data_IF_929744651720
#
_entry.id   IF_929744651720
#
_cell.length_a   1.000
_cell.length_b   1.000
_cell.length_c   1.000
_cell.angle_alpha   90.00
_cell.angle_beta   90.00
_cell.angle_gamma   90.00
#
_symmetry.space_group_name_H-M   'P 1'
#
loop_
_entity.id
_entity.type
_entity.pdbx_description
1 polymer ?
#
# COMPACT_ATOMS: atom_id res chain seq x y z
N UNK A 1 6.79 -23.21 11.89
CA UNK A 1 6.94 -22.33 10.35
C UNK A 1 6.92 -20.72 10.98
N UNK A 2 5.32 -20.34 10.86
CA UNK A 2 4.54 -18.97 11.50
C UNK A 2 5.62 -18.46 12.50
N UNK A 3 6.15 -19.22 13.91
CA UNK A 3 6.71 -18.62 14.82
C UNK A 3 8.32 -17.80 13.97
N UNK A 4 9.12 -18.65 13.05
CA UNK A 4 9.92 -18.05 12.40
C UNK A 4 10.08 -16.89 11.32
N UNK A 5 8.71 -16.75 11.10
CA UNK A 5 8.25 -15.27 10.65
C UNK A 5 7.79 -14.25 11.04
N UNK A 6 6.92 -14.48 12.17
CA UNK A 6 6.75 -13.54 13.40
C UNK A 6 8.16 -12.97 13.77
N UNK A 7 9.41 -13.80 14.34
CA UNK A 7 10.25 -13.54 15.11
C UNK A 7 11.42 -12.82 13.91
N UNK A 8 10.98 -13.28 12.47
CA UNK A 8 11.97 -12.11 11.19
C UNK A 8 10.98 -11.06 11.05
N UNK A 9 9.85 -10.98 11.53
CA UNK A 9 8.71 -9.27 11.51
C UNK A 9 9.64 -8.75 12.27
N UNK A 10 9.23 -9.60 13.70
CA UNK A 10 9.96 -8.16 15.21
C UNK A 10 11.51 -7.84 14.83
N UNK A 11 12.52 -8.63 14.38
CA UNK A 11 13.72 -8.40 14.35
C UNK A 11 13.69 -7.22 13.20
N UNK A 12 12.79 -7.25 12.00
CA UNK A 12 12.80 -6.16 10.91
C UNK A 12 12.25 -4.69 11.83
N UNK A 13 11.84 -5.08 12.38
CA UNK A 13 10.75 -3.64 13.26
C UNK A 13 11.57 -3.25 14.37
N UNK A 14 12.02 -3.85 14.64
CA UNK A 14 13.03 -3.53 15.91
C UNK A 14 14.67 -2.93 15.06
N UNK A 15 15.10 -3.60 14.27
CA UNK A 15 15.71 -2.31 13.20
C UNK A 15 15.30 -1.61 12.61
N UNK A 16 14.10 -1.30 11.89
CA UNK A 16 13.41 -0.11 11.59
C UNK A 16 13.71 0.92 12.49
N UNK A 17 13.14 0.69 13.57
CA UNK A 17 12.55 1.28 14.96
C UNK A 17 14.05 2.22 15.34
N UNK A 18 15.05 1.28 15.33
CA UNK A 18 16.53 1.25 15.59
C UNK A 18 16.95 2.45 14.31
N UNK A 19 16.82 2.39 13.03
CA UNK A 19 17.71 3.39 12.27
C UNK A 19 16.97 4.46 12.28
N UNK A 20 15.41 4.25 12.40
CA UNK A 20 14.53 5.63 12.52
C UNK A 20 14.64 6.36 13.66
N UNK A 21 14.93 6.25 15.08
CA UNK A 21 14.90 6.96 16.08
C UNK A 21 16.17 6.67 16.93
N UNK A 22 17.22 6.34 16.13
CA UNK A 22 18.32 6.65 16.35
C UNK A 22 18.90 7.96 17.39
N UNK A 23 18.96 7.79 18.80
CA UNK A 23 19.36 8.99 19.19
C UNK A 23 20.78 9.98 19.08
N UNK A 24 20.35 11.70 18.92
CA UNK A 24 21.44 12.56 18.44
C UNK A 24 22.68 11.98 19.07
N UNK A 25 22.47 11.43 20.11
CA UNK A 25 23.92 11.62 21.11
C UNK A 25 24.50 9.76 20.67
N UNK A 26 24.08 9.19 20.41
CA UNK A 26 24.48 7.70 19.87
C UNK A 26 25.48 8.03 19.22
N UNK A 27 26.97 6.95 19.70
CA UNK A 27 28.08 7.15 18.65
C UNK A 27 28.82 7.46 17.57
N UNK A 28 29.36 7.86 17.22
CA UNK A 28 29.59 7.91 15.15
C UNK A 28 30.16 6.61 14.78
N UNK A 29 30.56 5.60 15.47
CA UNK A 29 30.64 4.06 14.99
C UNK A 29 29.69 3.44 14.83
N UNK A 30 28.65 3.99 15.80
CA UNK A 30 27.13 3.22 15.84
C UNK A 30 26.63 3.61 14.68
N UNK A 31 26.28 4.76 14.74
CA UNK A 31 25.74 5.69 13.66
C UNK A 31 26.23 5.16 11.88
N UNK A 32 27.42 5.10 11.99
CA UNK A 32 27.88 4.45 10.67
C UNK A 32 27.79 3.25 10.58
N UNK A 33 27.59 2.54 11.37
CA UNK A 33 27.63 1.02 10.99
C UNK A 33 25.83 0.57 11.03
N UNK A 34 25.10 1.44 11.57
CA UNK A 34 23.73 1.29 10.87
C UNK A 34 23.53 2.39 9.70
N UNK A 35 24.44 2.94 9.11
CA UNK A 35 23.74 3.78 7.57
C UNK A 35 24.72 2.72 6.81
N UNK A 36 26.11 2.05 7.25
CA UNK A 36 26.60 1.41 6.13
C UNK A 36 25.14 0.21 5.93
N UNK A 37 25.03 -0.67 7.25
CA UNK A 37 24.25 -1.69 6.71
C UNK A 37 23.12 -1.58 6.31
N UNK A 38 22.53 0.24 6.60
CA UNK A 38 21.38 0.35 5.11
C UNK A 38 21.45 0.88 3.64
N UNK A 39 22.80 1.19 3.84
CA UNK A 39 23.26 1.80 2.14
C UNK A 39 23.99 0.80 1.57
N UNK A 40 24.46 -0.18 2.05
CA UNK A 40 25.08 -1.09 1.11
C UNK A 40 24.20 -1.95 0.17
N UNK A 41 24.47 -1.37 -1.11
CA UNK A 41 23.80 -2.35 -2.12
C UNK A 41 24.44 -3.20 -2.84
N UNK A 42 23.59 -4.88 -3.11
CA UNK A 42 24.21 -5.84 -3.62
C UNK A 42 23.53 -6.89 -3.99
N UNK A 43 24.06 -7.81 -4.69
CA UNK A 43 23.47 -9.66 -4.42
C UNK A 43 24.31 -10.33 -3.30
N UNK A 44 25.38 -10.09 -2.65
CA UNK A 44 25.93 -10.55 -1.49
C UNK A 44 24.85 -10.10 -0.51
N UNK A 45 23.62 -9.89 -0.47
CA UNK A 45 22.88 -9.35 0.70
C UNK A 45 21.54 -11.05 0.28
N UNK A 46 22.15 -11.03 1.76
CA UNK A 46 20.55 -12.26 2.15
C UNK A 46 19.58 -11.48 2.00
N UNK A 47 18.43 -11.82 2.17
CA UNK A 47 17.12 -11.33 2.29
C UNK A 47 16.58 -9.93 2.95
N UNK A 48 17.41 -10.27 4.30
CA UNK A 48 17.11 -9.46 5.71
C UNK A 48 17.48 -7.96 5.15
N UNK A 49 19.27 -7.66 4.90
CA UNK A 49 19.66 -7.05 4.06
C UNK A 49 19.37 -5.82 3.08
N UNK A 50 18.92 -6.82 2.25
CA UNK A 50 18.11 -6.08 0.88
C UNK A 50 16.48 -5.66 1.46
N UNK A 51 15.81 -5.96 2.46
CA UNK A 51 14.65 -5.54 2.91
C UNK A 51 15.32 -3.86 3.91
N UNK A 52 16.32 -4.42 4.56
CA UNK A 52 16.91 -3.18 5.42
C UNK A 52 17.57 -1.99 5.00
N UNK A 53 17.91 -2.36 3.71
CA UNK A 53 18.33 -0.72 2.73
C UNK A 53 16.94 -0.16 2.19
N UNK A 54 15.69 -0.67 2.11
CA UNK A 54 14.70 -0.18 1.63
C UNK A 54 13.96 0.92 2.86
N UNK A 55 14.62 0.37 4.62
CA UNK A 55 13.89 1.26 5.52
C UNK A 55 14.27 2.55 5.36
N UNK A 56 15.65 2.83 4.92
CA UNK A 56 16.66 4.17 4.92
C UNK A 56 16.08 4.86 3.94
N UNK A 57 15.61 4.38 2.93
CA UNK A 57 14.91 5.44 1.79
C UNK A 57 13.43 5.41 1.82
N UNK A 58 13.87 6.87 3.18
CA UNK A 58 12.31 7.51 3.89
C UNK A 58 11.32 7.79 2.37
N UNK A 59 10.10 7.20 2.89
CA UNK A 59 8.95 7.34 1.52
C UNK A 59 9.16 6.78 -0.37
N UNK A 60 10.69 6.46 -0.34
CA UNK A 60 10.86 5.96 -1.78
C UNK A 60 9.84 4.68 -2.32
N UNK A 61 9.33 4.84 -3.06
CA UNK A 61 8.44 4.08 -3.72
C UNK A 61 9.27 3.34 -5.13
N UNK A 62 9.80 2.29 -4.66
CA UNK A 62 10.45 1.77 -6.18
C UNK A 62 8.97 0.59 -6.80
N UNK A 63 9.24 0.99 -8.16
CA UNK A 63 7.67 -0.25 -9.09
C UNK A 63 9.29 -1.10 -9.90
N UNK A 64 8.30 -2.38 -10.27
CA UNK A 64 9.40 -3.82 -11.00
C UNK A 64 9.88 -2.65 -12.46
N UNK A 65 10.98 -2.87 -12.77
CA UNK A 65 11.51 -2.46 -13.60
C UNK A 65 11.04 -3.18 -14.73
N UNK A 66 10.40 -4.39 -15.15
CA UNK A 66 10.17 -4.65 -16.20
C UNK A 66 8.75 -4.32 -17.22
N UNK A 67 8.39 -3.32 -16.41
CA UNK A 67 6.63 -2.82 -16.89
C UNK A 67 7.41 -1.11 -17.62
N UNK A 68 7.24 -1.79 -18.89
CA UNK A 68 7.48 -0.69 -19.82
C UNK A 68 6.09 -0.22 -20.74
N UNK A 69 5.20 -0.60 -20.73
CA UNK A 69 4.04 -0.59 -21.55
C UNK A 69 2.70 0.25 -20.71
N UNK A 70 2.38 1.28 -21.36
CA UNK A 70 1.04 1.56 -20.52
C UNK A 70 -0.03 0.54 -20.65
N UNK A 71 -0.99 0.64 -19.46
CA UNK A 71 -2.10 0.14 -19.38
C UNK A 71 -3.21 0.77 -20.12
N UNK A 72 -3.94 -0.10 -20.21
CA UNK A 72 -4.97 0.25 -21.09
C UNK A 72 -6.13 0.33 -20.12
N UNK A 73 -6.81 1.30 -19.20
CA UNK A 73 -7.83 1.01 -18.56
C UNK A 73 -9.02 0.84 -18.73
N UNK A 74 -9.38 1.01 -20.02
CA UNK A 74 -10.90 0.32 -20.52
C UNK A 74 -11.14 -1.03 -20.48
N UNK A 75 -9.69 -1.76 -20.49
CA UNK A 75 -9.75 -3.32 -20.60
C UNK A 75 -9.57 -4.40 -19.23
N UNK A 76 -9.76 -3.15 -17.95
CA UNK A 76 -9.91 -3.24 -16.73
C UNK A 76 -11.24 -3.92 -16.13
N UNK A 77 -11.20 -4.94 -15.23
CA UNK A 77 -12.49 -5.28 -15.07
C UNK A 77 -13.02 -4.53 -14.32
N UNK A 78 -12.81 -3.27 -13.65
CA UNK A 78 -13.79 -1.92 -12.88
C UNK A 78 -13.80 -1.33 -13.95
N UNK A 79 -14.81 -0.63 -14.37
CA UNK A 79 -15.34 0.62 -15.10
C UNK A 79 -15.08 1.93 -14.77
N UNK A 80 -15.01 1.84 -13.61
CA UNK A 80 -15.20 3.13 -12.82
C UNK A 80 -13.81 3.64 -12.15
N UNK A 81 -12.57 2.81 -12.56
CA UNK A 81 -11.57 3.17 -12.06
C UNK A 81 -10.68 4.28 -13.01
N UNK A 82 -11.21 4.55 -14.03
CA UNK A 82 -11.28 5.88 -15.31
C UNK A 82 -11.38 7.24 -14.68
N UNK A 83 -12.46 6.86 -14.25
CA UNK A 83 -12.86 8.07 -13.37
C UNK A 83 -12.75 8.32 -11.83
N UNK A 84 -12.21 7.42 -11.67
CA UNK A 84 -11.56 7.51 -9.64
C UNK A 84 -10.02 8.22 -10.33
N UNK A 85 -9.16 7.76 -11.24
CA UNK A 85 -8.17 8.36 -11.76
C UNK A 85 -8.28 10.04 -12.19
N UNK A 86 -9.23 10.23 -13.12
CA UNK A 86 -9.64 11.36 -13.46
C UNK A 86 -9.81 12.50 -12.64
N UNK A 87 -10.30 11.70 -11.52
CA UNK A 87 -11.02 12.99 -10.37
C UNK A 87 -9.11 12.92 -9.46
N UNK A 88 -9.21 12.28 -9.08
CA UNK A 88 -7.70 12.00 -8.13
C UNK A 88 -6.59 12.72 -9.32
N UNK A 89 -6.63 12.53 -10.42
CA UNK A 89 -5.58 14.02 -11.46
C UNK A 89 -6.01 15.28 -11.29
N UNK A 90 -7.16 15.79 -11.58
CA UNK A 90 -7.43 17.23 -11.24
C UNK A 90 -7.24 17.71 -9.81
N UNK A 91 -7.64 16.69 -9.11
CA UNK A 91 -7.06 16.82 -7.58
C UNK A 91 -5.74 17.33 -7.20
N UNK A 92 -4.77 16.79 -7.84
CA UNK A 92 -3.28 16.21 -7.94
C UNK A 92 -2.68 17.36 -8.71
N UNK A 93 -2.96 17.62 -9.61
CA UNK A 93 -2.89 19.14 -10.52
C UNK A 93 -3.75 20.05 -11.01
N UNK A 94 -4.22 20.90 -9.72
CA UNK A 94 -5.05 21.81 -9.56
C UNK A 94 -4.63 22.96 -10.58
N UNK A 95 -3.80 22.72 -11.37
CA UNK A 95 -2.92 24.28 -12.28
C UNK A 95 -3.42 23.83 -13.65
N UNK A 96 -3.76 22.26 -13.51
CA UNK A 96 -4.19 21.85 -15.04
C UNK A 96 -5.60 21.93 -14.95
N UNK A 97 -6.34 22.05 -16.67
CA UNK A 97 -7.40 21.92 -16.52
C UNK A 97 -7.50 19.97 -17.35
N UNK A 98 -7.46 19.09 -16.38
CA UNK A 98 -7.71 18.00 -16.61
C UNK A 98 -9.11 17.43 -17.19
N UNK A 99 -9.34 17.00 -18.44
CA UNK A 99 -10.54 16.57 -18.80
C UNK A 99 -10.44 15.28 -19.43
N UNK A 100 -11.94 14.06 -19.81
CA UNK A 100 -11.31 12.94 -19.83
C UNK A 100 -11.44 13.06 -21.65
N UNK A 101 -10.87 11.87 -21.99
CA UNK A 101 -10.36 11.74 -23.14
C UNK A 101 -10.64 12.22 -24.51
N UNK A 102 -12.22 11.96 -23.96
CA UNK A 102 -13.47 12.34 -25.03
C UNK A 102 -13.83 13.73 -25.18
N UNK A 103 -13.42 14.42 -24.49
CA UNK A 103 -13.74 15.74 -24.29
C UNK A 103 -13.41 16.74 -25.26
N UNK A 104 -13.48 17.99 -25.71
CA UNK A 104 -13.74 18.36 -27.47
C UNK A 104 -12.84 20.06 -26.47
N UNK A 105 -12.77 20.57 -25.14
CA UNK A 105 -12.36 21.42 -24.63
C UNK A 105 -10.98 21.99 -25.17
N UNK A 106 -11.13 23.03 -25.59
CA UNK A 106 -9.30 23.38 -26.16
C UNK A 106 -8.97 23.77 -25.29
N UNK A 107 -7.30 23.47 -25.05
CA UNK A 107 -6.57 24.00 -24.36
C UNK A 107 -6.11 22.94 -23.20
N UNK A 108 -7.28 22.09 -23.02
CA UNK A 108 -7.23 21.29 -22.05
C UNK A 108 -6.43 20.18 -22.08
N UNK A 109 -5.80 19.21 -20.89
CA UNK A 109 -4.91 18.16 -20.88
C UNK A 109 -5.72 16.98 -20.77
N UNK A 110 -6.04 16.20 -22.03
CA UNK A 110 -6.96 15.15 -21.77
C UNK A 110 -6.61 13.99 -20.78
N UNK A 111 -7.07 13.16 -19.45
CA UNK A 111 -6.52 12.05 -19.76
C UNK A 111 -6.21 10.92 -20.38
N UNK A 112 -5.62 10.16 -21.16
CA UNK A 112 -5.73 9.20 -22.11
C UNK A 112 -5.56 8.24 -21.48
N UNK A 113 -6.48 7.50 -21.79
CA UNK A 113 -6.90 6.29 -20.91
C UNK A 113 -5.81 5.15 -21.24
N UNK A 114 -5.26 4.93 -22.56
CA UNK A 114 -3.71 4.31 -22.98
C UNK A 114 -2.50 4.26 -22.84
N UNK A 115 -2.44 5.82 -22.61
CA UNK A 115 -0.98 6.58 -22.89
C UNK A 115 -0.58 6.86 -21.45
N UNK A 116 -1.49 7.67 -20.33
CA UNK A 116 -1.20 8.60 -18.92
C UNK A 116 -1.07 7.45 -18.14
N UNK A 117 -1.31 5.74 -18.01
CA UNK A 117 -0.87 5.28 -17.16
C UNK A 117 -0.68 4.02 -17.38
N UNK A 118 0.80 3.63 -16.25
CA UNK A 118 1.01 2.06 -16.21
C UNK A 118 0.28 1.75 -14.82
N UNK A 119 0.34 0.44 -15.00
CA UNK A 119 -0.03 -0.14 -13.88
C UNK A 119 0.93 -1.34 -13.32
N UNK A 120 0.99 -1.43 -11.79
CA UNK A 120 2.05 -2.73 -11.61
C UNK A 120 1.49 -3.39 -10.69
N UNK A 121 1.46 -5.24 -10.19
CA UNK A 121 1.42 -6.08 -10.17
C UNK A 121 1.71 -5.49 -8.20
N UNK A 122 2.81 -4.87 -8.33
CA UNK A 122 3.41 -4.82 -6.90
C UNK A 122 4.31 -3.40 -6.69
N UNK A 123 4.51 -3.13 -5.80
CA UNK A 123 5.19 -1.53 -5.55
C UNK A 123 5.92 -2.27 -4.47
N UNK A 124 7.42 -1.53 -3.96
CA UNK A 124 7.73 -1.61 -2.67
C UNK A 124 8.06 -0.34 -2.37
N UNK A 125 7.81 0.17 -1.04
CA UNK A 125 7.49 1.14 -0.58
C UNK A 125 8.14 0.66 1.15
N UNK A 126 9.43 2.17 1.78
CA UNK A 126 10.05 1.34 2.81
C UNK A 126 10.72 -0.26 2.75
N UNK A 127 10.96 -0.46 1.84
CA UNK A 127 11.43 -1.58 1.72
C UNK A 127 10.32 -3.54 2.00
N UNK A 128 9.06 -3.00 1.93
CA UNK A 128 8.02 -3.62 1.99
C UNK A 128 6.92 -3.57 0.62
N UNK A 129 6.97 -4.98 0.57
CA UNK A 129 6.16 -5.33 -1.40
C UNK A 129 4.76 -5.03 -0.76
N UNK A 130 4.03 -4.04 -1.29
CA UNK A 130 2.62 -3.90 -1.50
C UNK A 130 2.10 -5.01 -2.63
N UNK A 131 1.32 -6.06 -2.86
CA UNK A 131 1.18 -6.45 -3.53
C UNK A 131 -0.73 -6.16 -4.16
N UNK A 132 -1.12 -5.93 -5.19
CA UNK A 132 -2.73 -5.89 -5.58
C UNK A 132 -3.29 -7.29 -6.00
N UNK A 133 -4.61 -6.54 -6.79
CA UNK A 133 -5.44 -7.86 -7.32
C UNK A 133 -5.08 -8.65 -8.51
N UNK A 134 -3.99 -7.60 -9.33
CA UNK A 134 -3.34 -8.39 -10.57
C UNK A 134 -2.30 -8.99 -10.07
N UNK A 135 -1.50 -9.11 -9.23
CA UNK A 135 -0.82 -9.93 -8.45
C UNK A 135 -0.94 -11.13 -8.68
N UNK A 136 -0.20 -12.21 -9.37
CA UNK A 136 -0.58 -13.64 -9.38
C UNK A 136 0.30 -14.47 -8.71
N UNK A 137 1.33 -14.40 -8.09
CA UNK A 137 2.42 -14.74 -7.44
C UNK A 137 2.28 -15.08 -5.81
N UNK A 138 1.38 -13.78 -5.23
CA UNK A 138 0.54 -14.09 -3.75
C UNK A 138 -0.60 -12.97 -4.06
N UNK A 139 -1.17 -13.96 -2.50
CA UNK A 139 -2.38 -13.28 -2.76
C UNK A 139 -2.28 -12.73 -1.05
N UNK A 140 -1.60 -12.67 -0.63
CA UNK A 140 -1.45 -12.18 1.08
C UNK A 140 -1.21 -10.95 1.12
N UNK A 141 -0.04 -10.23 0.34
CA UNK A 141 0.69 -9.02 -0.16
C UNK A 141 -0.95 -7.89 -0.24
N UNK A 142 -1.89 -8.19 -1.01
CA UNK A 142 -3.18 -7.49 -1.44
C UNK A 142 -3.73 -6.98 -0.11
N UNK A 143 -3.49 -6.93 1.34
CA UNK A 143 -4.23 -6.10 2.11
C UNK A 143 -3.10 -5.24 2.74
N UNK A 144 -3.28 -4.03 3.49
CA UNK A 144 -2.41 -3.06 4.10
C UNK A 144 -3.17 -1.86 4.81
N UNK A 145 -3.01 -1.37 5.64
CA UNK A 145 -3.07 -0.25 6.44
C UNK A 145 -2.71 1.16 5.35
N UNK A 146 -4.06 2.11 5.25
CA UNK A 146 -3.99 3.42 4.68
C UNK A 146 -4.14 4.31 5.75
N UNK A 147 -3.12 5.16 5.97
CA UNK A 147 -3.02 6.52 6.81
C UNK A 147 -4.24 7.46 6.13
N UNK A 148 -5.23 7.73 6.43
CA UNK A 148 -6.05 8.61 5.98
C UNK A 148 -6.96 9.42 7.31
N UNK A 149 -6.90 11.28 7.22
CA UNK A 149 -7.29 11.79 8.23
C UNK A 149 -6.76 11.76 9.64
N UNK A 150 -5.21 11.15 9.42
CA UNK A 150 -4.76 11.02 10.80
C UNK A 150 -5.38 9.24 11.29
N UNK A 151 -6.12 8.94 10.61
CA UNK A 151 -6.49 7.13 11.51
C UNK A 151 -5.64 6.51 9.88
N UNK A 152 -5.26 5.44 11.07
CA UNK A 152 -4.93 3.97 10.32
C UNK A 152 -5.47 3.04 10.53
N UNK A 153 -5.97 3.15 8.70
CA UNK A 153 -7.00 2.15 8.22
C UNK A 153 -7.06 0.80 7.16
N UNK A 154 -7.21 -0.15 7.11
CA UNK A 154 -6.96 -1.50 6.63
C UNK A 154 -7.50 -1.23 5.50
N UNK A 155 -7.25 -2.08 4.17
CA UNK A 155 -7.66 -1.70 3.45
C UNK A 155 -7.27 -3.37 2.41
N UNK A 156 -7.77 -3.23 0.92
CA UNK A 156 -7.45 -3.91 0.30
C UNK A 156 -7.12 -3.40 -0.69
N UNK A 157 -6.30 -3.59 -1.54
CA UNK A 157 -5.05 -2.77 -2.90
C UNK A 157 -5.72 -3.57 -3.69
N UNK A 158 -6.31 -3.19 -5.27
CA UNK A 158 -7.06 -2.96 -5.84
C UNK A 158 -5.81 -3.20 -7.36
N UNK A 159 -5.42 -2.11 -6.76
CA UNK A 159 -4.80 -1.75 -8.27
C UNK A 159 -3.19 -0.73 -7.80
N UNK A 160 -2.51 -0.70 -8.52
CA UNK A 160 -1.04 0.05 -8.44
C UNK A 160 -0.84 1.28 -9.43
N UNK A 161 -1.08 2.42 -9.69
CA UNK A 161 -0.46 3.10 -10.65
C UNK A 161 0.00 4.06 -10.86
N UNK A 162 1.18 4.53 -12.46
CA UNK A 162 1.63 5.77 -12.29
C UNK A 162 1.52 6.29 -13.40
N UNK A 163 0.73 7.24 -12.77
CA UNK A 163 -0.21 8.66 -13.91
C UNK A 163 1.37 9.47 -14.03
N UNK A 164 0.73 9.19 -15.38
CA UNK A 164 1.83 10.41 -16.69
C UNK A 164 1.16 11.13 -17.11
N UNK A 165 1.39 13.15 -16.88
CA UNK A 165 0.77 14.21 -18.00
C UNK A 165 2.11 14.33 -18.60
N UNK A 166 1.76 14.89 -19.45
CA UNK A 166 2.99 15.78 -20.50
C UNK A 166 2.89 17.27 -19.29
N UNK A 167 4.98 17.18 -19.23
CA UNK A 167 5.85 18.13 -18.71
C UNK A 167 5.14 18.01 -17.47
N UNK A 168 4.62 17.17 -16.50
CA UNK A 168 4.49 16.95 -14.95
C UNK A 168 5.24 15.68 -14.63
N UNK A 169 5.64 15.39 -13.44
CA UNK A 169 6.23 14.36 -12.92
C UNK A 169 5.50 13.22 -12.60
N UNK A 170 5.84 12.32 -13.26
CA UNK A 170 4.93 11.20 -12.84
C UNK A 170 4.71 11.23 -10.87
N UNK A 171 3.28 10.50 -10.88
CA UNK A 171 2.41 10.25 -9.60
C UNK A 171 2.15 8.66 -9.55
N UNK A 172 2.58 7.98 -8.20
CA UNK A 172 1.93 6.77 -7.86
C UNK A 172 1.16 6.73 -7.17
N UNK A 173 -0.16 6.27 -7.27
CA UNK A 173 -1.57 6.01 -6.31
C UNK A 173 -1.85 4.59 -6.49
N UNK A 174 -2.62 4.23 -5.69
CA UNK A 174 -3.32 3.16 -5.61
C UNK A 174 -4.31 3.03 -5.18
N UNK A 175 -5.51 2.33 -5.69
CA UNK A 175 -6.75 2.36 -5.56
C UNK A 175 -7.25 1.12 -4.63
N UNK A 176 -7.47 1.46 -3.45
CA UNK A 176 -7.98 1.05 -2.33
C UNK A 176 -9.69 0.46 -2.32
N UNK A 177 -9.85 -0.17 -1.47
CA UNK A 177 -11.42 -0.79 -0.85
C UNK A 177 -11.08 -0.88 0.48
N UNK A 178 -11.31 0.23 1.83
CA UNK A 178 -11.44 0.39 3.14
C UNK A 178 -12.44 -1.10 3.37
N UNK A 179 -11.64 -1.86 4.64
CA UNK A 179 -11.97 -2.64 5.17
C UNK A 179 -13.25 -1.78 5.95
N UNK A 180 -14.40 -2.47 6.24
CA UNK A 180 -15.79 -2.09 7.41
C UNK A 180 -15.75 -2.47 8.22
N UNK A 181 -15.96 -1.37 9.16
CA UNK A 181 -15.79 -1.46 10.72
C UNK A 181 -17.12 -0.68 11.12
N UNK A 182 -17.87 -1.36 12.18
CA UNK A 182 -19.05 -0.73 12.55
C UNK A 182 -18.61 -1.35 14.20
N UNK A 183 -19.70 -0.67 14.99
CA UNK A 183 -20.07 -1.34 16.29
C UNK A 183 -20.52 -2.26 17.15
N UNK A 184 -21.37 -2.88 15.65
CA UNK A 184 -22.20 -4.25 15.44
C UNK A 184 -20.63 -5.44 15.74
N UNK A 185 -19.42 -5.27 15.64
CA UNK A 185 -18.41 -5.90 15.49
C UNK A 185 -18.25 -5.98 17.25
N UNK A 186 -18.37 -7.37 17.51
CA UNK A 186 -17.99 -7.51 19.06
C UNK A 186 -16.76 -7.60 19.33
N UNK A 187 -16.77 -7.18 21.06
CA UNK A 187 -15.56 -6.19 21.18
C UNK A 187 -14.51 -7.85 21.39
N UNK A 188 -13.77 -8.10 20.58
CA UNK A 188 -12.79 -8.62 21.08
C UNK A 188 -11.83 -8.40 22.02
N UNK A 189 -11.40 -9.71 22.83
CA UNK A 189 -10.69 -9.86 24.33
C UNK A 189 -9.09 -8.58 23.96
N UNK A 190 -9.12 -8.45 22.91
CA UNK A 190 -7.38 -7.41 22.56
C UNK A 190 -8.06 -6.05 22.48
N UNK A 191 -9.68 -5.49 22.39
CA UNK A 191 -10.06 -4.65 21.35
C UNK A 191 -9.26 -3.49 22.47
N UNK A 192 -8.58 -3.28 24.37
CA UNK A 192 -8.14 -2.38 24.74
C UNK A 192 -7.05 -2.53 24.24
N UNK A 193 -6.32 -3.25 23.89
CA UNK A 193 -4.87 -2.65 23.69
C UNK A 193 -4.64 -2.57 21.64
N UNK A 194 -5.96 -3.13 21.14
CA UNK A 194 -5.94 -3.39 19.89
C UNK A 194 -4.70 -2.22 19.09
N UNK A 195 -4.39 -0.53 19.39
CA UNK A 195 -3.91 0.22 18.93
C UNK A 195 -2.32 -0.11 19.00
N UNK A 196 -2.20 -0.73 20.51
CA UNK A 196 -0.75 -0.81 20.50
C UNK A 196 -0.20 -2.08 20.18
N UNK A 197 -0.70 -3.27 20.07
CA UNK A 197 -0.82 -4.36 19.04
C UNK A 197 -0.51 -4.45 17.81
N UNK A 198 -1.41 -2.97 17.27
CA UNK A 198 -1.55 -2.75 15.94
C UNK A 198 -2.41 -3.72 14.80
N UNK A 199 -3.69 -4.35 15.84
CA UNK A 199 -4.41 -5.16 15.84
C UNK A 199 -6.00 -4.27 15.31
N UNK A 200 -6.34 -4.87 14.15
CA UNK A 200 -7.95 -4.03 13.88
C UNK A 200 -8.69 -4.92 13.06
N UNK A 201 -9.51 -5.17 13.86
CA UNK A 201 -11.23 -5.74 13.42
C UNK A 201 -12.07 -5.28 12.68
N UNK A 202 -11.93 -6.27 11.86
CA UNK A 202 -13.33 -5.96 10.43
C UNK A 202 -13.91 -6.96 9.49
N UNK A 203 -14.73 -6.52 8.99
CA UNK A 203 -15.95 -7.68 8.37
C UNK A 203 -15.19 -8.46 7.46
N UNK A 204 -15.27 -9.60 7.25
CA UNK A 204 -14.82 -10.39 6.33
C UNK A 204 -15.67 -10.28 4.83
N UNK A 205 -14.39 -9.88 4.04
CA UNK A 205 -14.88 -9.56 2.58
C UNK A 205 -16.00 -8.08 2.26
N UNK A 206 -16.54 -7.39 3.31
CA UNK A 206 -16.89 -6.52 3.55
C UNK A 206 -16.21 -5.28 3.04
N UNK A 207 -16.74 -4.20 2.25
CA UNK A 207 -15.52 -3.16 1.72
C UNK A 207 -16.43 -1.68 1.32
N UNK A 208 -15.91 -0.77 1.92
CA UNK A 208 -16.33 0.06 1.25
C UNK A 208 -16.13 0.55 -0.18
N UNK A 209 -16.47 2.16 -0.38
CA UNK A 209 -16.53 2.52 -2.37
C UNK A 209 -15.04 2.60 -2.70
N UNK A 210 -14.74 2.17 -3.85
CA UNK A 210 -13.43 2.39 -4.32
C UNK A 210 -12.77 3.74 -3.84
N UNK A 211 -11.29 4.30 -3.68
CA UNK A 211 -11.08 5.56 -3.65
C UNK A 211 -9.67 5.00 -4.44
N UNK A 212 -8.94 6.45 -4.66
CA UNK A 212 -7.50 6.79 -4.87
C UNK A 212 -6.81 7.25 -3.47
N UNK A 213 -5.19 6.37 -3.19
CA UNK A 213 -4.85 7.42 -2.47
C UNK A 213 -3.68 7.29 -2.62
N UNK A 214 -2.82 8.48 -2.47
CA UNK A 214 -1.18 8.54 -3.07
C UNK A 214 -0.13 7.41 -2.02
N UNK A 215 0.26 6.45 -2.85
CA UNK A 215 0.95 5.19 -2.68
C UNK A 215 1.77 5.84 -1.31
N UNK A 216 2.30 6.94 -1.18
CA UNK A 216 2.66 7.38 -0.03
C UNK A 216 2.07 7.50 1.23
N UNK A 217 0.15 7.39 1.46
CA UNK A 217 -0.16 7.16 2.69
C UNK A 217 -0.04 5.55 2.70
N UNK A 218 0.64 4.62 1.88
CA UNK A 218 0.59 3.07 2.56
C UNK A 218 1.47 2.73 3.59
N UNK A 219 0.64 2.53 4.74
CA UNK A 219 1.30 2.62 5.74
C UNK A 219 1.97 1.34 6.72
N UNK A 220 1.86 0.23 6.50
CA UNK A 220 2.39 -0.79 6.37
C UNK A 220 1.25 -2.45 6.02
N UNK A 221 2.06 -2.90 5.36
CA UNK A 221 1.37 -4.72 4.99
C UNK A 221 0.86 -4.77 6.30
N UNK A 222 -0.49 -6.11 6.46
CA UNK A 222 -0.72 -6.19 7.19
C UNK A 222 -1.36 -8.18 7.08
N UNK A 223 -1.16 -8.80 8.19
CA UNK A 223 -1.28 -10.27 7.88
C UNK A 223 -2.96 -9.89 8.74
N UNK A 224 -3.93 -11.18 7.97
CA UNK A 224 -5.21 -11.39 8.11
C UNK A 224 -5.32 -12.83 8.55
N UNK A 225 -5.73 -12.66 10.21
CA UNK A 225 -6.14 -14.04 10.92
C UNK A 225 -7.81 -13.95 10.61
N UNK A 226 -8.26 -15.17 9.75
CA UNK A 226 -9.80 -14.88 10.03
C UNK A 226 -10.12 -15.54 11.50
N UNK A 227 -11.66 -14.79 11.88
CA UNK A 227 -11.97 -15.11 13.37
C UNK A 227 -13.45 -15.88 12.93
N UNK A 228 -13.89 -16.67 12.93
CA UNK A 228 -15.25 -17.26 13.08
C UNK A 228 -15.88 -17.11 14.44
N UNK A 229 -17.58 -16.57 13.92
CA UNK A 229 -17.97 -16.18 15.81
C UNK A 229 -18.53 -17.60 15.70
N UNK A 230 -18.74 -18.58 16.40
CA UNK A 230 -19.44 -19.84 17.03
C UNK A 230 -20.56 -19.34 16.88
N UNK A 231 -21.01 -18.50 17.51
CA UNK A 231 -22.69 -17.97 17.77
C UNK A 231 -23.33 -17.84 16.42
N UNK A 232 -22.91 -17.96 15.24
CA UNK A 232 -23.97 -17.85 13.86
C UNK A 232 -23.90 -19.49 13.34
N UNK A 233 -23.68 -20.18 14.00
CA UNK A 233 -23.90 -21.40 13.63
C UNK A 233 -25.02 -21.59 13.37
N UNK A 234 -26.18 -22.33 12.13
CA UNK A 234 -27.83 -22.68 12.02
C UNK A 234 -27.60 -23.53 13.34
N UNK A 235 -28.71 -23.27 14.19
CA UNK A 235 -29.25 -24.52 15.15
C UNK A 235 -29.64 -25.50 13.74
N UNK A 236 -29.44 -26.51 13.86
CA UNK A 236 -30.02 -27.82 12.91
C UNK A 236 -31.84 -27.28 13.81
N UNK A 237 -32.34 -27.25 12.88
CA UNK A 237 -33.88 -27.37 13.92
C UNK A 237 -33.69 -28.89 13.14
N UNK A 238 -34.21 -30.13 14.35
CA UNK A 238 -34.63 -31.10 14.32
C UNK A 238 -36.20 -31.29 14.44
#
# INVERSE_FOLDING_TARGET
MELSLLQKWTEKQLFYDLSACLPENADDDEKELIRSAVVQKGADRGTLRTQISGFGADGSILTPQCIKKPCDLRKLTHPDIYSLLLQYACKTWTSLQIVDECSTERGAVPLLSRHSIKSFPFIIKDGIRYGCATATRTQSDRFACVDIDGSRIPCRLLYHFELSLPGKLPVMCTIVERMVHDDAIPTSPWALYATDLGVYTAYANRFHKKEVVSTTQLASAVAIVPVVNSQSLPTKLN
#
